data_IF_715624533686
#
_entry.id   IF_715624533686
#
_cell.length_a   1.000
_cell.length_b   1.000
_cell.length_c   1.000
_cell.angle_alpha   90.00
_cell.angle_beta   90.00
_cell.angle_gamma   90.00
#
_symmetry.space_group_name_H-M   'P 1'
#
loop_
_entity.id
_entity.type
_entity.pdbx_description
1 polymer ?
#
# COMPACT_ATOMS: atom_id res chain seq x y z
N UNK A 1 56.15 1.28 32.02
CA UNK A 1 54.90 1.34 31.87
C UNK A 1 53.93 2.12 32.11
N UNK A 2 54.63 3.29 32.67
CA UNK A 2 53.53 4.58 33.30
C UNK A 2 53.13 5.00 31.74
N UNK A 3 53.88 5.27 30.87
CA UNK A 3 53.08 6.36 29.45
C UNK A 3 52.30 5.33 29.45
N UNK A 4 52.05 3.87 29.00
CA UNK A 4 51.37 3.08 28.63
C UNK A 4 50.03 3.39 29.30
N UNK A 5 49.93 3.59 30.76
CA UNK A 5 49.24 3.86 31.50
C UNK A 5 48.25 5.07 31.33
N UNK A 6 48.94 6.22 31.10
CA UNK A 6 48.54 7.01 31.47
C UNK A 6 47.69 7.63 29.48
N UNK A 7 48.37 7.35 28.45
CA UNK A 7 47.66 6.64 27.07
C UNK A 7 46.27 5.78 27.12
N UNK A 8 46.32 5.16 27.78
CA UNK A 8 45.36 4.14 27.68
C UNK A 8 43.93 5.02 28.36
N UNK A 9 44.47 5.84 29.98
CA UNK A 9 43.47 7.01 30.53
C UNK A 9 43.26 7.86 29.45
N UNK A 10 43.80 8.02 28.49
CA UNK A 10 43.74 9.66 27.91
C UNK A 10 42.55 9.05 26.69
N UNK A 11 42.70 7.86 26.43
CA UNK A 11 41.87 7.29 25.05
C UNK A 11 40.59 6.86 25.93
N UNK A 12 40.57 6.25 27.20
CA UNK A 12 39.36 5.74 27.87
C UNK A 12 38.30 7.29 27.80
N UNK A 13 39.45 8.63 28.22
CA UNK A 13 38.52 9.91 28.19
C UNK A 13 38.43 10.58 27.35
N UNK A 14 38.94 10.09 26.03
CA UNK A 14 38.22 10.75 24.85
C UNK A 14 37.07 9.59 24.33
N UNK A 15 37.14 8.65 24.33
CA UNK A 15 35.97 7.60 24.09
C UNK A 15 34.72 8.08 24.81
N UNK A 16 35.06 8.65 26.62
CA UNK A 16 33.63 9.02 27.27
C UNK A 16 33.64 10.09 26.60
N UNK A 17 34.18 11.04 26.54
CA UNK A 17 33.69 12.58 26.10
C UNK A 17 32.72 12.53 24.36
N UNK A 18 33.31 11.63 23.53
CA UNK A 18 32.80 11.32 22.59
C UNK A 18 31.37 10.71 22.75
N UNK A 19 31.02 10.40 23.80
CA UNK A 19 30.20 9.14 24.15
C UNK A 19 28.69 10.31 24.58
N UNK A 20 29.37 11.35 25.37
CA UNK A 20 28.64 12.37 26.19
C UNK A 20 28.27 13.30 25.38
N UNK A 21 29.33 14.15 23.91
CA UNK A 21 28.82 14.47 22.98
C UNK A 21 27.59 14.06 22.25
N UNK A 22 27.70 13.12 21.77
CA UNK A 22 26.91 12.17 21.06
C UNK A 22 25.57 12.11 21.99
N UNK A 23 24.98 12.09 22.98
CA UNK A 23 24.49 11.55 24.22
C UNK A 23 23.22 12.69 23.93
N UNK A 24 24.37 14.33 24.50
CA UNK A 24 23.56 15.66 24.36
C UNK A 24 23.28 16.26 23.03
N UNK A 25 23.62 15.32 21.84
CA UNK A 25 23.23 15.88 20.57
C UNK A 25 21.99 14.84 20.11
N UNK A 26 21.87 14.32 20.78
CA UNK A 26 20.27 13.17 20.68
C UNK A 26 19.36 13.77 21.57
N UNK A 27 19.81 14.59 22.58
CA UNK A 27 18.21 15.41 22.93
C UNK A 27 18.29 16.72 22.52
N UNK A 28 18.62 17.06 21.27
CA UNK A 28 18.58 18.15 20.49
C UNK A 28 17.58 17.53 19.31
N UNK A 29 16.71 17.87 19.57
CA UNK A 29 15.83 17.31 17.86
C UNK A 29 16.58 18.08 16.81
N UNK A 30 17.07 18.86 15.91
CA UNK A 30 18.08 19.37 15.32
C UNK A 30 18.79 18.13 14.71
N UNK A 31 19.47 17.41 15.77
CA UNK A 31 20.86 17.11 15.75
C UNK A 31 20.31 15.75 16.23
N UNK A 32 19.32 15.69 16.16
CA UNK A 32 19.26 13.71 16.86
C UNK A 32 19.20 13.43 15.33
N UNK A 33 19.73 11.69 15.50
CA UNK A 33 20.08 10.84 14.31
C UNK A 33 19.28 9.69 14.24
N UNK A 34 19.26 9.16 15.90
CA UNK A 34 18.60 8.16 15.87
C UNK A 34 16.94 7.99 16.02
N UNK A 35 16.08 7.42 14.70
CA UNK A 35 14.81 7.77 14.96
C UNK A 35 13.85 7.37 15.71
N UNK A 36 14.45 6.51 17.05
CA UNK A 36 13.56 6.19 18.35
C UNK A 36 14.07 7.62 18.97
N UNK A 37 14.70 8.25 19.73
CA UNK A 37 14.54 9.80 20.02
C UNK A 37 14.11 10.58 18.85
N UNK A 38 14.19 10.84 18.03
CA UNK A 38 13.19 11.66 17.37
C UNK A 38 11.72 11.19 17.47
N UNK A 39 11.36 10.30 17.39
CA UNK A 39 10.26 9.94 17.88
C UNK A 39 9.56 10.29 19.18
N UNK A 40 10.42 9.75 20.58
CA UNK A 40 10.21 10.02 21.83
C UNK A 40 10.08 11.82 22.25
N UNK A 41 10.84 12.73 21.55
CA UNK A 41 10.91 13.68 21.49
C UNK A 41 9.61 14.06 21.09
N UNK A 42 9.32 14.01 19.84
CA UNK A 42 8.11 13.93 18.63
C UNK A 42 6.59 14.27 19.71
N UNK A 43 6.70 12.96 20.30
CA UNK A 43 5.49 12.42 21.54
C UNK A 43 5.78 13.50 22.66
N UNK A 44 6.96 13.70 23.31
CA UNK A 44 7.31 14.84 24.44
C UNK A 44 6.16 16.04 23.90
N UNK A 45 6.21 16.86 22.52
CA UNK A 45 5.57 17.68 22.37
C UNK A 45 4.51 17.35 21.61
N UNK A 46 3.60 16.49 22.15
CA UNK A 46 2.45 16.13 21.34
C UNK A 46 1.87 15.82 20.08
N UNK A 47 3.22 15.41 19.23
CA UNK A 47 3.06 14.85 18.02
C UNK A 47 2.17 13.45 18.10
N UNK A 48 1.44 12.99 17.69
CA UNK A 48 1.22 11.54 17.42
C UNK A 48 1.81 10.98 16.06
N UNK A 49 2.61 10.37 16.16
CA UNK A 49 2.99 9.67 15.32
C UNK A 49 2.42 8.87 14.25
N UNK A 50 2.12 9.58 13.48
CA UNK A 50 1.24 8.09 11.94
C UNK A 50 1.59 7.05 12.10
N UNK A 51 1.04 5.49 12.25
CA UNK A 51 1.95 4.97 11.25
C UNK A 51 1.72 4.48 9.64
N UNK A 52 2.28 3.62 9.08
CA UNK A 52 2.18 3.55 7.64
C UNK A 52 0.56 3.40 7.27
N UNK A 53 0.58 4.57 6.61
CA UNK A 53 -0.87 4.86 5.85
C UNK A 53 -0.09 4.08 4.17
N UNK A 54 -1.65 3.25 3.83
CA UNK A 54 -1.12 3.02 2.61
C UNK A 54 -1.76 4.15 1.55
N UNK A 55 -0.92 4.10 0.68
CA UNK A 55 -2.23 5.25 -0.51
C UNK A 55 -3.29 4.74 -1.18
N UNK A 56 -4.13 5.80 -1.71
CA UNK A 56 -5.32 5.74 -2.44
C UNK A 56 -5.59 5.82 -3.73
N UNK A 57 -5.54 4.96 -4.86
CA UNK A 57 -5.80 5.46 -6.20
C UNK A 57 -7.08 4.92 -6.54
N UNK A 58 -7.75 5.64 -7.97
CA UNK A 58 -8.75 5.55 -8.87
C UNK A 58 -8.57 4.59 -9.98
N UNK A 59 -8.07 3.41 -9.79
CA UNK A 59 -8.25 2.91 -10.94
C UNK A 59 -9.31 3.13 -12.25
N UNK A 60 -9.00 3.28 -13.59
CA UNK A 60 -10.26 2.78 -14.58
C UNK A 60 -9.83 1.61 -15.35
N UNK A 61 -10.49 0.69 -15.56
CA UNK A 61 -10.56 -0.55 -16.35
C UNK A 61 -11.39 -0.34 -17.97
N UNK A 62 -10.75 -0.62 -18.59
CA UNK A 62 -11.35 -1.03 -19.83
C UNK A 62 -11.70 -2.33 -20.39
N UNK A 63 -12.76 -2.22 -20.58
CA UNK A 63 -13.39 -3.67 -21.74
C UNK A 63 -14.17 -3.46 -22.34
N UNK A 64 -13.33 -4.45 -23.76
CA UNK A 64 -13.90 -3.99 -25.53
C UNK A 64 -15.28 -5.16 -25.53
N UNK A 65 -16.49 -5.23 -25.77
CA UNK A 65 -17.16 -5.82 -26.07
C UNK A 65 -17.89 -5.70 -27.42
N UNK A 66 -18.70 -6.14 -28.51
CA UNK A 66 -19.53 -6.47 -29.32
C UNK A 66 -20.54 -5.64 -29.34
N UNK A 67 -21.08 -5.16 -30.37
CA UNK A 67 -22.40 -4.56 -30.62
C UNK A 67 -23.47 -5.36 -30.67
N UNK A 68 -24.47 -5.37 -30.33
CA UNK A 68 -25.78 -6.22 -30.08
C UNK A 68 -25.86 -6.38 -32.20
N UNK A 69 -26.19 -7.69 -31.98
CA UNK A 69 -26.62 -8.11 -32.99
C UNK A 69 -27.95 -8.05 -33.67
N UNK A 70 -28.59 -7.49 -32.57
CA UNK A 70 -30.25 -7.01 -33.02
C UNK A 70 -30.35 -4.84 -32.94
N UNK A 71 -29.15 -4.54 -32.64
CA UNK A 71 -28.91 -3.05 -32.89
C UNK A 71 -27.67 -2.98 -32.70
N UNK A 72 -26.96 -2.66 -33.59
CA UNK A 72 -25.57 -2.07 -33.75
C UNK A 72 -25.47 -0.49 -33.11
N UNK A 73 -26.34 0.32 -32.81
CA UNK A 73 -26.28 1.10 -32.02
C UNK A 73 -25.94 0.91 -30.49
N UNK A 74 -26.31 -0.22 -29.87
CA UNK A 74 -26.35 -0.81 -28.83
C UNK A 74 -25.46 -1.49 -28.11
N UNK A 75 -24.90 -1.61 -26.79
CA UNK A 75 -24.12 -2.85 -26.29
C UNK A 75 -24.09 -3.93 -25.82
N UNK A 76 -23.96 -5.21 -26.48
CA UNK A 76 -24.06 -6.51 -26.18
C UNK A 76 -23.54 -6.58 -24.62
N UNK A 77 -24.33 -6.35 -24.19
CA UNK A 77 -24.11 -6.69 -22.56
C UNK A 77 -23.92 -8.15 -21.88
N UNK A 78 -24.19 -8.96 -22.79
CA UNK A 78 -24.45 -10.88 -22.56
C UNK A 78 -22.77 -11.34 -22.39
N UNK A 79 -21.89 -10.93 -23.14
CA UNK A 79 -20.23 -10.65 -22.89
C UNK A 79 -19.42 -10.08 -22.08
N UNK A 80 -20.25 -9.51 -21.40
CA UNK A 80 -19.25 -8.28 -20.28
C UNK A 80 -18.88 -9.11 -19.22
N UNK A 81 -17.54 -8.76 -18.90
CA UNK A 81 -17.05 -9.64 -17.53
C UNK A 81 -17.33 -8.73 -16.18
N UNK A 82 -17.53 -9.69 -15.33
CA UNK A 82 -17.35 -9.09 -14.14
C UNK A 82 -16.07 -9.94 -12.94
N UNK A 83 -15.48 -8.81 -12.22
CA UNK A 83 -14.22 -9.28 -11.77
C UNK A 83 -14.22 -8.94 -9.92
N UNK A 84 -13.96 -9.75 -9.17
CA UNK A 84 -14.04 -9.83 -7.50
C UNK A 84 -13.44 -8.50 -7.15
N UNK A 85 -13.76 -7.73 -6.61
CA UNK A 85 -12.59 -7.19 -5.42
C UNK A 85 -11.73 -8.48 -4.92
N UNK A 86 -10.35 -7.07 -4.76
CA UNK A 86 -9.33 -7.77 -4.32
C UNK A 86 -8.39 -8.75 -5.56
N UNK A 87 -8.72 -7.66 -7.23
CA UNK A 87 -7.52 -7.96 -7.89
C UNK A 87 -5.71 -7.26 -7.64
N UNK A 88 -5.36 -7.64 -7.20
CA UNK A 88 -3.84 -6.98 -7.46
C UNK A 88 -3.27 -6.88 -8.87
N UNK A 89 -2.95 -5.55 -8.96
CA UNK A 89 -2.41 -4.51 -10.38
C UNK A 89 -0.90 -4.22 -9.73
N UNK A 90 0.14 -4.47 -10.45
CA UNK A 90 1.43 -4.00 -10.16
C UNK A 90 1.75 -2.56 -11.08
N UNK A 91 1.98 -1.65 -10.78
CA UNK A 91 2.26 -0.51 -11.35
C UNK A 91 3.91 -0.92 -12.55
N UNK A 92 3.89 -0.38 -13.71
CA UNK A 92 4.73 -0.80 -14.77
C UNK A 92 5.76 0.51 -14.70
N UNK A 93 5.91 1.58 -13.60
CA UNK A 93 6.81 2.29 -13.18
C UNK A 93 7.82 1.97 -12.76
N UNK A 94 8.98 3.18 -12.43
CA UNK A 94 10.26 2.66 -11.98
C UNK A 94 10.47 1.60 -10.57
N UNK A 95 9.32 2.15 -9.80
CA UNK A 95 9.25 1.06 -8.56
C UNK A 95 7.61 0.39 -8.89
N UNK A 96 8.07 -0.87 -8.65
CA UNK A 96 6.69 -1.71 -8.18
C UNK A 96 5.74 -1.53 -7.20
N UNK A 97 4.67 -1.15 -7.56
CA UNK A 97 3.85 -0.98 -6.29
C UNK A 97 2.62 -1.76 -6.67
N UNK A 98 2.39 -2.67 -5.80
CA UNK A 98 1.02 -3.17 -5.80
C UNK A 98 0.45 -2.76 -5.26
N UNK A 99 -1.34 -2.53 -6.45
CA UNK A 99 -2.78 -1.71 -5.80
C UNK A 99 -3.34 -3.13 -5.43
N UNK A 100 -4.39 -3.15 -4.74
CA UNK A 100 -5.28 -3.83 -4.79
C UNK A 100 -6.71 -3.52 -4.38
N UNK A 101 -7.65 -3.70 -5.76
CA UNK A 101 -9.28 -3.39 -5.70
C UNK A 101 -10.02 -3.33 -4.07
N UNK A 102 -10.40 -2.47 -4.21
CA UNK A 102 -11.55 -2.55 -3.04
C UNK A 102 -13.18 -3.34 -3.33
N UNK A 103 -13.39 -2.70 -4.51
CA UNK A 103 -14.66 -2.74 -5.01
C UNK A 103 -14.70 -4.07 -6.19
N UNK A 104 -15.71 -4.58 -6.38
CA UNK A 104 -16.14 -5.87 -7.34
C UNK A 104 -16.36 -4.50 -8.65
N UNK A 105 -15.86 -5.19 -9.95
CA UNK A 105 -16.15 -4.41 -11.18
C UNK A 105 -17.35 -5.44 -12.25
N UNK A 106 -18.47 -4.49 -12.13
CA UNK A 106 -19.00 -5.01 -13.11
C UNK A 106 -19.37 -4.50 -14.71
N UNK A 107 -18.60 -5.20 -15.78
CA UNK A 107 -19.10 -4.38 -16.66
C UNK A 107 -20.69 -4.78 -17.29
N UNK A 108 -21.48 -5.28 -16.63
CA UNK A 108 -22.72 -5.60 -17.54
C UNK A 108 -23.64 -4.46 -16.53
N UNK A 109 -23.39 -4.00 -15.37
CA UNK A 109 -24.20 -2.71 -15.04
C UNK A 109 -23.94 -1.29 -15.77
N UNK A 110 -24.96 -0.06 -15.57
CA UNK A 110 -24.86 0.56 -16.27
C UNK A 110 -25.31 1.96 -15.33
N UNK A 111 -24.51 2.75 -15.57
CA UNK A 111 -24.47 3.81 -14.28
C UNK A 111 -24.84 5.32 -14.92
N UNK A 112 -25.00 6.77 -14.60
CA UNK A 112 -24.25 7.55 -15.13
C UNK A 112 -22.70 7.95 -15.00
N UNK A 113 -22.40 7.25 -14.08
CA UNK A 113 -20.68 7.48 -14.18
C UNK A 113 -20.05 6.57 -15.20
N UNK A 114 -20.69 5.44 -15.63
CA UNK A 114 -20.22 3.93 -16.39
C UNK A 114 -20.61 4.72 -17.79
N UNK A 115 -18.87 5.15 -18.16
CA UNK A 115 -19.09 5.37 -19.73
C UNK A 115 -19.10 4.53 -20.48
N UNK A 116 -19.73 4.47 -21.93
CA UNK A 116 -19.37 3.71 -23.40
C UNK A 116 -19.08 4.21 -24.24
N UNK A 117 -18.10 4.43 -25.00
CA UNK A 117 -17.85 4.35 -26.09
C UNK A 117 -17.71 3.54 -27.26
N UNK A 118 -17.57 4.09 -28.72
CA UNK A 118 -17.78 3.03 -29.67
C UNK A 118 -16.44 2.77 -30.06
N UNK A 119 -15.72 1.91 -30.09
CA UNK A 119 -14.30 1.41 -29.98
C UNK A 119 -13.97 0.64 -31.46
N UNK A 120 -14.97 0.27 -32.30
CA UNK A 120 -14.84 0.42 -33.70
C UNK A 120 -16.19 0.03 -34.62
N UNK A 121 -15.36 0.49 -36.13
CA UNK A 121 -17.05 0.51 -36.77
C UNK A 121 -16.57 -0.73 -37.87
N UNK A 122 -17.87 -1.27 -38.08
CA UNK A 122 -17.60 -2.51 -39.41
C UNK A 122 -17.69 -1.76 -40.85
N UNK A 123 -17.26 -2.26 -41.67
CA UNK A 123 -17.04 -1.59 -43.49
C UNK A 123 -18.59 -1.01 -43.53
N UNK A 124 -19.57 -1.59 -42.73
CA UNK A 124 -21.34 -0.62 -42.94
C UNK A 124 -21.07 0.37 -42.52
N UNK A 125 -20.37 0.96 -41.69
CA UNK A 125 -20.20 2.22 -41.13
C UNK A 125 -21.12 2.24 -39.89
N UNK A 126 -21.80 1.17 -39.27
CA UNK A 126 -22.21 1.14 -38.01
C UNK A 126 -20.61 0.40 -37.06
N UNK A 127 -21.41 0.95 -35.42
CA UNK A 127 -20.75 0.41 -34.65
C UNK A 127 -20.40 -1.18 -34.49
N UNK A 128 -19.21 -1.37 -34.41
CA UNK A 128 -18.78 -3.24 -34.44
C UNK A 128 -18.67 -3.57 -33.17
N UNK A 129 -17.26 -2.38 -32.32
CA UNK A 129 -17.65 -2.67 -31.04
C UNK A 129 -17.67 -1.50 -30.21
N UNK A 130 -17.98 -1.32 -28.77
CA UNK A 130 -17.67 -0.86 -27.76
C UNK A 130 -16.75 -0.83 -26.46
N UNK A 131 -16.26 0.42 -26.03
CA UNK A 131 -15.33 -0.11 -24.87
C UNK A 131 -16.29 0.48 -23.42
N UNK A 132 -16.08 -0.54 -22.57
CA UNK A 132 -17.18 -0.13 -21.27
C UNK A 132 -15.59 0.38 -20.14
N UNK A 133 -15.82 1.56 -19.72
CA UNK A 133 -15.03 1.81 -18.74
C UNK A 133 -15.69 1.81 -17.07
N UNK A 134 -15.26 1.65 -16.36
CA UNK A 134 -15.52 1.53 -15.10
C UNK A 134 -14.23 2.02 -14.36
N UNK A 135 -14.75 2.85 -13.11
CA UNK A 135 -13.54 2.95 -11.94
C UNK A 135 -14.09 2.42 -10.59
N UNK A 136 -12.90 2.15 -10.30
CA UNK A 136 -12.72 1.72 -9.21
C UNK A 136 -11.66 2.07 -7.87
N UNK A 137 -11.98 1.62 -6.55
CA UNK A 137 -10.89 2.06 -5.94
C UNK A 137 -10.07 0.74 -5.57
N UNK A 138 -8.73 1.51 -5.38
CA UNK A 138 -7.66 0.88 -5.41
C UNK A 138 -7.05 1.29 -3.76
N UNK A 139 -6.28 0.20 -3.51
CA UNK A 139 -5.28 0.69 -1.91
C UNK A 139 -4.13 0.02 -2.43
N UNK A 140 -2.86 0.88 -1.92
CA UNK A 140 -1.20 0.28 -2.16
C UNK A 140 -1.22 -0.62 -0.83
N UNK A 141 -1.78 -1.81 -0.64
CA UNK A 141 -1.59 -2.71 0.34
C UNK A 141 -2.27 -4.33 -0.60
N UNK A 142 -1.19 -5.58 0.26
CA UNK A 142 -1.87 -6.65 0.33
C UNK A 142 -2.18 -7.44 0.88
N UNK A 143 -3.33 -8.19 0.88
CA UNK A 143 -3.86 -9.10 1.69
C UNK A 143 -3.25 -10.46 1.84
N UNK A 144 -2.83 -11.02 3.12
CA UNK A 144 -2.63 -12.05 3.48
C UNK A 144 -3.09 -13.01 4.39
N UNK A 145 -3.25 -14.36 4.21
CA UNK A 145 -4.29 -15.15 5.50
C UNK A 145 -2.63 -15.69 6.37
N UNK A 146 -2.97 -15.67 7.16
CA UNK A 146 -2.25 -16.25 8.32
C UNK A 146 -2.63 -17.63 8.99
N UNK A 147 -2.71 -18.34 9.05
CA UNK A 147 -3.18 -19.24 9.98
C UNK A 147 -2.59 -19.99 11.09
N UNK A 148 -3.08 -19.74 12.54
CA UNK A 148 -1.94 -19.86 13.37
C UNK A 148 -2.98 -20.97 14.41
N UNK A 149 -2.45 -22.22 14.42
CA UNK A 149 -2.73 -23.46 15.44
C UNK A 149 -2.80 -23.31 16.79
N UNK A 150 -3.56 -23.10 17.64
CA UNK A 150 -3.73 -22.75 18.94
C UNK A 150 -4.22 -23.95 19.73
N UNK A 151 -3.01 -24.85 20.48
CA UNK A 151 -2.64 -26.00 21.19
C UNK A 151 -3.72 -25.48 22.12
N UNK A 152 -3.24 -26.51 23.07
CA UNK A 152 -3.89 -26.59 24.69
C UNK A 152 -4.32 -24.91 25.03
N UNK A 153 -5.81 -24.94 26.00
CA UNK A 153 -6.16 -23.41 25.89
C UNK A 153 -5.17 -22.71 27.22
N UNK A 154 -4.59 -21.43 26.39
CA UNK A 154 -4.02 -20.59 27.57
C UNK A 154 -4.36 -19.47 27.44
N UNK A 155 -4.22 -18.82 28.66
CA UNK A 155 -4.41 -17.33 29.04
C UNK A 155 -3.64 -16.59 28.49
N UNK A 156 -4.21 -15.61 27.56
CA UNK A 156 -3.06 -14.22 26.92
C UNK A 156 -1.69 -14.77 25.82
N UNK A 157 -2.72 -15.90 25.55
CA UNK A 157 -1.56 -16.46 24.00
C UNK A 157 -1.29 -15.28 23.58
N UNK A 158 -0.05 -14.95 23.15
CA UNK A 158 0.36 -14.12 21.95
C UNK A 158 0.88 -14.51 21.10
N UNK A 159 0.28 -14.08 19.75
CA UNK A 159 0.71 -14.45 18.37
C UNK A 159 1.70 -13.15 17.91
N UNK A 160 2.52 -13.51 17.28
CA UNK A 160 3.80 -12.88 16.74
C UNK A 160 3.68 -12.86 15.24
N UNK A 161 3.32 -11.67 14.54
CA UNK A 161 2.86 -11.37 13.47
C UNK A 161 4.26 -11.58 12.65
N UNK A 162 4.62 -12.31 11.37
CA UNK A 162 5.99 -12.22 11.01
C UNK A 162 6.00 -10.83 9.85
N UNK A 163 5.46 -10.05 9.86
CA UNK A 163 5.22 -8.93 8.84
C UNK A 163 5.56 -7.47 10.01
N UNK A 164 6.13 -6.84 9.49
CA UNK A 164 6.54 -5.43 10.43
C UNK A 164 5.82 -4.00 10.26
N UNK A 165 4.73 -4.15 8.82
CA UNK A 165 3.98 -3.12 8.30
C UNK A 165 2.56 -3.74 8.22
N UNK A 166 2.39 -3.93 8.71
CA UNK A 166 1.07 -4.77 9.23
C UNK A 166 -0.22 -3.17 9.05
N UNK A 167 -1.01 -3.46 8.62
CA UNK A 167 -1.48 -1.60 8.19
C UNK A 167 -3.15 -1.93 9.29
N UNK A 168 -3.55 -3.45 9.19
CA UNK A 168 -4.80 -3.50 10.15
C UNK A 168 -5.02 -5.30 9.82
N UNK A 169 -5.91 -5.37 11.06
CA UNK A 169 -6.00 -7.00 11.28
C UNK A 169 -7.57 -7.33 10.55
N UNK A 170 -7.98 -7.84 9.80
CA UNK A 170 -9.35 -8.39 9.92
C UNK A 170 -9.68 -9.53 10.27
N UNK A 171 -10.06 -10.05 11.12
CA UNK A 171 -10.48 -11.26 11.53
C UNK A 171 -12.01 -11.69 11.50
#
# INVERSE_FOLDING_TARGET
>A
PGMMLLEMNAYVGDVLSFYIDKQYQEMLLPLAEERRNIINMAKMFGYKVKPIVPSFVDLTFTSEVNASSADAAKVDYSNAGTFDAGIEITSTGDSEVVFTTLEHIDFRITGSDDTSTIGSFADSGLASTYTLSRTVKAVSATEKTLSFQIGAPEKFKTITLPDTNVIDIIS
#
